data_IF_929164313466
#
_entry.id   IF_929164313466
#
_cell.length_a   1.000
_cell.length_b   1.000
_cell.length_c   1.000
_cell.angle_alpha   90.00
_cell.angle_beta   90.00
_cell.angle_gamma   90.00
#
_symmetry.space_group_name_H-M   'P 1'
#
loop_
_entity.id
_entity.type
_entity.pdbx_description
1 polymer ?
#
# COMPACT_ATOMS: atom_id res chain seq x y z
N UNK A 1 -4.39 -19.39 -40.08
CA UNK A 1 -5.14 -18.66 -39.34
C UNK A 1 -3.94 -18.92 -38.03
N UNK A 2 -2.90 -17.70 -38.03
CA UNK A 2 -1.95 -18.43 -36.60
C UNK A 2 -2.69 -17.42 -35.57
N UNK A 3 -3.04 -18.60 -34.72
CA UNK A 3 -3.59 -18.19 -33.41
C UNK A 3 -1.95 -17.91 -32.35
N UNK A 4 -1.31 -16.74 -32.30
CA UNK A 4 -0.65 -15.92 -31.38
C UNK A 4 -0.82 -17.10 -30.20
N UNK A 5 -0.67 -17.85 -29.51
CA UNK A 5 -0.13 -17.75 -28.02
C UNK A 5 0.75 -17.24 -27.91
N UNK A 6 0.77 -15.91 -27.06
CA UNK A 6 1.37 -15.87 -26.37
C UNK A 6 2.59 -16.10 -25.68
N UNK A 7 3.43 -17.09 -26.39
CA UNK A 7 4.83 -17.72 -25.90
C UNK A 7 5.96 -17.07 -25.54
N UNK A 8 6.62 -17.31 -24.40
CA UNK A 8 7.86 -16.44 -24.42
C UNK A 8 8.70 -16.87 -24.57
N UNK A 9 9.92 -15.98 -24.68
CA UNK A 9 11.23 -16.34 -25.68
C UNK A 9 11.27 -18.25 -25.60
N UNK A 10 11.18 -18.68 -24.54
CA UNK A 10 11.30 -19.81 -24.24
C UNK A 10 10.32 -21.22 -24.52
N UNK A 11 9.31 -20.46 -25.38
CA UNK A 11 8.18 -21.01 -25.93
C UNK A 11 7.25 -21.81 -24.69
N UNK A 12 7.46 -21.62 -23.49
CA UNK A 12 6.52 -21.78 -22.25
C UNK A 12 5.43 -20.86 -22.38
N UNK A 13 4.05 -21.81 -22.09
CA UNK A 13 2.97 -20.97 -21.82
C UNK A 13 2.63 -20.65 -20.44
N UNK A 14 2.97 -19.24 -20.11
CA UNK A 14 2.54 -18.34 -19.26
C UNK A 14 1.25 -18.20 -19.20
N UNK A 15 0.93 -19.07 -18.08
CA UNK A 15 -0.87 -18.83 -17.45
C UNK A 15 -0.35 -17.36 -16.94
N UNK A 16 -1.05 -15.96 -17.44
CA UNK A 16 -1.10 -14.72 -17.50
C UNK A 16 -1.49 -14.78 -15.94
N UNK A 17 -1.18 -14.18 -14.92
CA UNK A 17 -1.55 -14.11 -13.30
C UNK A 17 -2.37 -13.67 -13.28
N UNK A 18 -3.37 -13.56 -12.38
CA UNK A 18 -4.93 -12.88 -12.20
C UNK A 18 -4.45 -11.48 -12.18
N UNK A 19 -4.41 -10.78 -12.92
CA UNK A 19 -4.22 -9.53 -13.17
C UNK A 19 -4.76 -8.78 -11.65
N UNK A 20 -4.10 -8.57 -10.80
CA UNK A 20 -4.28 -7.99 -9.39
C UNK A 20 -5.20 -6.63 -9.74
N UNK A 21 -6.20 -6.15 -9.13
CA UNK A 21 -6.66 -4.31 -9.10
C UNK A 21 -5.93 -3.49 -8.28
N UNK A 22 -5.07 -3.09 -8.61
CA UNK A 22 -4.32 -2.10 -8.05
C UNK A 22 -5.24 -0.89 -7.86
N UNK A 23 -6.38 -0.70 -7.96
CA UNK A 23 -7.24 0.28 -7.76
C UNK A 23 -7.22 -0.10 -5.78
N UNK A 24 -7.57 -1.03 -5.52
CA UNK A 24 -7.67 -1.40 -3.65
C UNK A 24 -6.25 -0.58 -3.10
N UNK A 25 -4.91 -1.09 -3.42
CA UNK A 25 -4.10 -0.13 -2.80
C UNK A 25 -4.11 1.11 -2.67
N UNK A 26 -4.71 1.76 -4.11
CA UNK A 26 -4.59 3.17 -4.04
C UNK A 26 -5.81 3.90 -3.38
N UNK A 27 -6.97 3.09 -2.85
CA UNK A 27 -7.35 3.62 -1.79
C UNK A 27 -7.35 3.75 -0.56
N UNK A 28 -6.82 2.14 -0.29
CA UNK A 28 -6.09 2.51 1.18
C UNK A 28 -4.94 3.59 1.37
N UNK A 29 -4.15 3.70 0.43
CA UNK A 29 -3.33 4.56 0.33
C UNK A 29 -3.75 6.15 0.64
N UNK A 30 -4.91 6.35 -0.19
CA UNK A 30 -5.53 7.94 -0.20
C UNK A 30 -6.24 7.54 1.15
N UNK A 31 -6.60 6.50 1.66
CA UNK A 31 -7.69 6.77 2.81
C UNK A 31 -6.34 7.10 4.50
N UNK A 32 -5.21 6.06 3.84
CA UNK A 32 -4.14 6.33 5.16
C UNK A 32 -3.48 7.87 4.99
N UNK A 33 -3.67 8.65 3.97
CA UNK A 33 -3.51 10.16 3.85
C UNK A 33 -4.10 10.91 4.16
N UNK A 34 -5.65 10.80 3.99
CA UNK A 34 -6.84 11.51 4.91
C UNK A 34 -6.77 11.01 6.16
N UNK A 35 -6.50 10.13 6.65
CA UNK A 35 -5.92 9.78 8.27
C UNK A 35 -4.97 10.63 8.39
N UNK A 36 -4.16 10.86 7.94
CA UNK A 36 -2.38 11.99 8.77
C UNK A 36 -3.41 13.30 8.60
N UNK A 37 -3.73 13.74 7.47
CA UNK A 37 -4.44 15.02 7.82
C UNK A 37 -5.55 15.91 8.43
N UNK A 38 -6.09 14.70 8.65
CA UNK A 38 -7.33 14.79 9.72
C UNK A 38 -6.87 14.69 11.03
N UNK A 39 -5.91 13.85 11.61
CA UNK A 39 -5.17 13.34 12.85
C UNK A 39 -3.79 13.67 13.47
N UNK A 40 -3.48 14.29 12.11
CA UNK A 40 -1.82 15.34 12.46
C UNK A 40 -2.12 16.06 13.39
N UNK A 41 -3.00 16.96 13.78
CA UNK A 41 -2.79 18.00 14.44
C UNK A 41 -2.82 17.40 16.36
N UNK A 42 -3.82 16.47 16.37
CA UNK A 42 -4.62 15.65 17.48
C UNK A 42 -3.34 14.95 17.98
N UNK A 43 -1.88 14.41 16.97
CA UNK A 43 -0.72 13.40 17.68
C UNK A 43 -0.31 14.56 17.58
N UNK A 44 0.39 15.71 17.19
CA UNK A 44 1.25 16.36 17.58
C UNK A 44 0.91 17.26 19.08
N UNK A 45 -0.35 17.32 19.63
CA UNK A 45 -0.80 17.75 20.91
C UNK A 45 -0.71 17.01 21.87
N UNK A 46 -0.38 15.60 21.30
CA UNK A 46 0.16 14.50 22.25
C UNK A 46 0.61 14.60 23.41
N UNK A 47 1.82 15.03 23.11
CA UNK A 47 3.22 15.67 24.08
C UNK A 47 3.30 16.91 24.38
N UNK A 48 3.65 17.20 25.43
CA UNK A 48 3.89 18.51 25.84
C UNK A 48 5.53 19.08 25.38
N UNK A 49 6.44 18.13 25.03
CA UNK A 49 7.63 18.15 24.59
C UNK A 49 8.01 18.52 22.78
N UNK A 50 7.95 19.86 22.22
CA UNK A 50 8.06 19.79 20.86
C UNK A 50 8.85 19.42 20.40
N UNK A 51 9.64 18.89 20.72
CA UNK A 51 11.07 18.30 19.96
C UNK A 51 10.52 16.36 19.42
N UNK A 52 10.01 16.27 20.88
CA UNK A 52 9.66 14.87 20.65
C UNK A 52 7.83 14.80 19.57
N UNK A 53 6.84 15.62 19.70
CA UNK A 53 5.39 15.44 19.07
C UNK A 53 6.31 15.58 17.75
N UNK A 54 6.91 17.00 17.51
CA UNK A 54 7.09 17.10 16.02
C UNK A 54 8.15 15.78 15.44
N UNK A 55 8.95 15.16 15.87
CA UNK A 55 9.55 13.75 15.89
C UNK A 55 8.67 12.57 15.67
N UNK A 56 7.93 12.77 16.46
CA UNK A 56 6.55 11.50 16.69
C UNK A 56 5.60 11.84 15.37
N UNK A 57 5.15 13.36 15.17
CA UNK A 57 4.11 13.69 14.26
C UNK A 57 4.62 13.79 12.80
N UNK A 58 5.72 13.98 12.79
CA UNK A 58 6.47 13.97 10.82
C UNK A 58 7.31 13.49 10.65
N UNK A 59 7.49 12.61 11.83
CA UNK A 59 8.49 11.05 11.43
C UNK A 59 7.98 9.91 11.34
N UNK A 60 7.61 9.66 12.88
CA UNK A 60 7.02 8.24 12.71
C UNK A 60 5.57 8.26 12.36
N UNK A 61 4.85 8.64 12.98
CA UNK A 61 3.71 9.18 12.16
C UNK A 61 3.03 8.67 10.67
N UNK A 62 3.94 9.03 9.52
CA UNK A 62 3.71 9.27 8.47
C UNK A 62 4.35 7.74 7.93
N UNK A 63 5.60 7.25 8.45
CA UNK A 63 6.14 6.46 8.40
C UNK A 63 5.31 4.97 9.04
N UNK A 64 4.62 4.80 10.23
CA UNK A 64 3.47 4.33 10.49
C UNK A 64 2.13 4.12 9.86
N UNK A 65 2.02 5.15 8.98
CA UNK A 65 0.99 4.62 7.95
C UNK A 65 1.33 4.35 6.79
N UNK A 66 2.45 4.71 6.03
CA UNK A 66 3.24 4.39 5.34
C UNK A 66 3.24 2.64 5.01
N UNK A 67 3.71 2.35 6.52
CA UNK A 67 3.85 0.71 6.90
C UNK A 67 2.82 -0.09 6.68
N UNK A 68 1.96 0.53 7.42
CA UNK A 68 0.24 -0.19 7.89
C UNK A 68 -0.15 -0.41 6.37
N UNK A 69 -0.24 0.71 5.19
CA UNK A 69 -0.92 0.39 3.91
C UNK A 69 -0.38 -0.23 3.24
N UNK A 70 1.15 -0.63 3.27
CA UNK A 70 1.78 -1.40 2.49
C UNK A 70 1.61 -2.59 2.95
N UNK A 71 1.92 -3.10 4.21
CA UNK A 71 1.12 -4.33 4.71
C UNK A 71 0.07 -5.12 4.38
N UNK A 72 -0.85 -4.22 4.27
CA UNK A 72 -2.31 -4.59 4.41
C UNK A 72 -2.21 -4.93 2.53
N UNK A 73 -2.07 -3.91 1.67
CA UNK A 73 -1.45 -4.00 0.41
C UNK A 73 -1.18 -5.46 0.22
N UNK A 74 0.06 -5.99 0.53
CA UNK A 74 0.45 -7.11 0.52
C UNK A 74 -0.45 -8.55 0.92
N UNK A 75 -1.28 -8.08 2.06
CA UNK A 75 -1.68 -9.20 2.85
C UNK A 75 -2.99 -9.67 1.75
N UNK A 76 -3.48 -7.94 1.53
CA UNK A 76 -5.00 -8.43 0.14
C UNK A 76 -4.28 -9.30 -1.21
N UNK A 77 -3.22 -8.62 -1.88
CA UNK A 77 -2.41 -9.20 -2.95
C UNK A 77 -2.20 -10.43 -2.48
N UNK A 78 -2.08 -11.14 -1.58
CA UNK A 78 -1.62 -12.89 -1.14
C UNK A 78 -2.77 -13.37 -1.09
N UNK A 79 -3.48 -12.92 -0.25
CA UNK A 79 -5.04 -13.73 -0.41
C UNK A 79 -5.70 -13.90 -1.56
N UNK A 80 -5.43 -12.65 -1.98
CA UNK A 80 -6.21 -12.75 -3.58
C UNK A 80 -5.63 -13.59 -5.16
N UNK A 81 -4.00 -14.04 -4.48
CA UNK A 81 -3.43 -14.53 -5.45
C UNK A 81 -3.23 -16.26 -4.99
N UNK A 82 -3.87 -16.37 -3.96
CA UNK A 82 -3.72 -17.83 -3.20
C UNK A 82 -5.41 -18.19 -3.68
N UNK A 83 -5.77 -17.80 -3.98
CA UNK A 83 -7.63 -18.37 -4.90
C UNK A 83 -7.55 -17.83 -6.09
#
# INVERSE_FOLDING_TARGET
MSTNAATTILNREENSGKKYPMIVEKLILLLGVALFIFTCGEVFDMYENIWISSALTFMVYPFTILFTTEVLGRIIQRVHNDS
#
